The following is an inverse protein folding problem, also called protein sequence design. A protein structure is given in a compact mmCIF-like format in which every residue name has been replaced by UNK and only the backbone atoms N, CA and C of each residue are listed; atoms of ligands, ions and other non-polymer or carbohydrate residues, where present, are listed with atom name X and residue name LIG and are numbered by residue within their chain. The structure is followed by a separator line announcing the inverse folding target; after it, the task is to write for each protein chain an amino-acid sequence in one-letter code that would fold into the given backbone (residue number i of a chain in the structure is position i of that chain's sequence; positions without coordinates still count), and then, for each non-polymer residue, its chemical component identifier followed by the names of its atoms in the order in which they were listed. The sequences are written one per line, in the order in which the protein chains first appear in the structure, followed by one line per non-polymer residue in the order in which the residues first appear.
data_IF_565323749771
#
_entry.id   IF_565323749771
#
_cell.length_a   1.000
_cell.length_b   1.000
_cell.length_c   1.000
_cell.angle_alpha   90.00
_cell.angle_beta   90.00
_cell.angle_gamma   90.00
#
_symmetry.space_group_name_H-M   'P 1'
#
loop_
_entity.id
_entity.type
_entity.pdbx_description
1 polymer ?
#
# COMPACT_ATOMS: atom_id res chain seq x y z
N UNK A 1 36.24 -32.88 64.26
CA UNK A 1 36.16 -31.79 63.01
C UNK A 1 34.54 -32.18 62.82
N UNK A 2 34.04 -31.44 62.71
CA UNK A 2 32.64 -30.61 61.85
C UNK A 2 31.52 -31.05 62.67
N UNK A 3 30.83 -30.21 63.47
CA UNK A 3 29.43 -29.98 63.22
C UNK A 3 28.15 -30.41 62.18
N UNK A 4 27.16 -30.84 62.37
CA UNK A 4 26.09 -30.29 61.60
C UNK A 4 24.80 -30.05 62.66
N UNK A 5 24.67 -28.47 62.73
CA UNK A 5 23.40 -28.64 63.38
C UNK A 5 22.19 -27.62 62.07
N UNK A 6 21.18 -27.79 62.28
CA UNK A 6 19.96 -26.51 61.41
C UNK A 6 19.48 -27.83 60.03
N UNK A 7 18.18 -28.06 60.07
CA UNK A 7 16.88 -28.06 58.66
C UNK A 7 15.65 -27.14 59.69
N UNK A 8 15.52 -26.18 59.71
CA UNK A 8 14.39 -25.18 59.78
C UNK A 8 13.70 -24.71 58.46
N UNK A 9 12.15 -24.91 58.54
CA UNK A 9 11.78 -25.25 57.33
C UNK A 9 11.37 -23.49 56.62
N UNK A 10 11.43 -23.29 55.54
CA UNK A 10 11.01 -22.25 54.71
C UNK A 10 9.70 -22.33 54.94
N UNK A 11 8.58 -21.02 55.08
CA UNK A 11 7.83 -20.55 54.43
C UNK A 11 7.32 -19.09 54.48
N UNK A 12 7.03 -18.52 53.40
CA UNK A 12 6.39 -17.20 52.77
C UNK A 12 7.37 -16.67 51.56
N UNK A 13 6.36 -16.98 50.30
CA UNK A 13 6.79 -16.55 49.31
C UNK A 13 5.64 -16.50 48.08
N UNK A 14 4.51 -16.32 48.72
CA UNK A 14 3.23 -16.74 47.40
C UNK A 14 2.50 -15.37 47.13
N UNK A 15 2.72 -14.53 47.84
CA UNK A 15 1.86 -12.83 47.78
C UNK A 15 2.62 -12.14 46.67
N UNK A 16 4.04 -12.40 46.53
CA UNK A 16 4.63 -10.52 46.09
C UNK A 16 5.01 -11.03 44.53
N UNK A 17 4.57 -12.25 44.12
CA UNK A 17 4.46 -12.20 42.26
C UNK A 17 3.23 -12.13 41.87
N UNK A 18 1.85 -11.79 42.22
CA UNK A 18 0.74 -11.33 41.55
C UNK A 18 0.74 -9.89 41.37
N UNK A 19 1.59 -8.94 42.20
CA UNK A 19 1.36 -7.67 42.41
C UNK A 19 2.48 -7.08 41.10
N UNK A 20 3.23 -7.71 40.67
CA UNK A 20 4.47 -7.13 39.56
C UNK A 20 4.68 -7.31 38.57
N UNK A 21 3.14 -8.62 38.09
CA UNK A 21 2.57 -8.77 36.62
C UNK A 21 1.57 -7.95 36.36
N UNK A 22 0.83 -7.19 37.34
CA UNK A 22 -0.51 -6.76 36.98
C UNK A 22 -0.32 -5.12 36.95
N UNK A 23 1.06 -4.69 37.71
CA UNK A 23 1.74 -3.13 37.48
C UNK A 23 2.61 -2.95 36.35
N UNK A 24 3.26 -4.22 35.62
CA UNK A 24 3.99 -4.55 34.36
C UNK A 24 2.79 -4.42 33.22
N UNK A 25 1.94 -4.91 33.15
CA UNK A 25 0.65 -4.70 32.41
C UNK A 25 -0.27 -3.55 32.22
N UNK A 26 0.05 -3.10 33.28
CA UNK A 26 -0.40 -1.69 33.64
C UNK A 26 0.41 -0.11 32.67
N UNK A 27 2.02 -1.07 32.68
CA UNK A 27 2.77 -0.09 32.19
C UNK A 27 2.72 -0.56 30.65
N UNK A 28 2.29 -1.37 29.65
CA UNK A 28 2.21 -1.21 28.46
C UNK A 28 1.22 -1.21 27.99
N UNK A 29 0.02 -0.26 28.69
CA UNK A 29 -1.30 0.11 27.93
C UNK A 29 -0.46 1.56 26.91
N UNK A 30 -1.70 1.63 26.13
CA UNK A 30 -1.15 2.48 24.87
C UNK A 30 -0.17 2.31 23.86
N UNK A 31 0.84 1.12 23.92
CA UNK A 31 1.78 0.80 23.33
C UNK A 31 0.83 0.70 22.28
N UNK A 32 1.90 1.34 21.02
CA UNK A 32 1.54 1.11 19.42
C UNK A 32 2.07 1.01 18.87
N UNK A 33 1.87 0.25 17.68
CA UNK A 33 2.86 0.17 16.66
C UNK A 33 2.20 0.40 15.29
N UNK A 34 2.99 0.73 14.16
CA UNK A 34 2.50 0.52 12.49
C UNK A 34 2.45 -0.42 11.95
N UNK A 35 1.29 -1.11 11.61
CA UNK A 35 1.42 -2.40 11.21
C UNK A 35 2.71 -2.10 9.79
N UNK A 36 3.21 -3.03 9.31
CA UNK A 36 3.79 -3.39 8.25
C UNK A 36 3.17 -2.77 6.72
N UNK A 37 1.95 -3.25 6.92
CA UNK A 37 1.19 -3.37 5.42
C UNK A 37 -0.13 -2.72 6.15
N UNK A 38 -0.98 -1.91 5.04
CA UNK A 38 -2.20 -1.67 5.31
C UNK A 38 -3.43 -2.58 6.23
N UNK A 39 -3.92 -2.20 6.53
CA UNK A 39 -5.17 -3.23 7.50
C UNK A 39 -4.33 -4.36 8.45
N UNK A 40 -3.06 -4.64 8.63
CA UNK A 40 -2.64 -5.35 9.09
C UNK A 40 -2.29 -6.63 8.35
N UNK A 41 -2.43 -6.05 7.00
CA UNK A 41 -2.43 -7.69 5.88
C UNK A 41 -0.64 -7.99 5.99
N UNK A 42 -0.63 -9.27 5.88
CA UNK A 42 0.87 -9.94 5.75
C UNK A 42 1.74 -9.94 4.41
N UNK A 43 0.80 -9.34 3.60
CA UNK A 43 2.18 -8.40 2.01
C UNK A 43 1.05 -7.74 1.39
N UNK A 44 1.77 -7.28 0.07
CA UNK A 44 0.87 -5.71 -0.83
C UNK A 44 1.04 -6.96 -2.02
N UNK A 45 0.62 -6.33 -3.26
CA UNK A 45 0.21 -6.78 -4.16
C UNK A 45 -0.12 -6.22 -5.58
N UNK A 46 0.84 -5.84 -6.30
CA UNK A 46 0.19 -4.27 -7.26
C UNK A 46 0.26 -5.26 -8.56
N UNK A 47 -0.97 -4.82 -9.21
CA UNK A 47 -1.15 -5.46 -10.53
C UNK A 47 -1.11 -3.89 -11.89
N UNK A 48 0.01 -4.49 -12.38
CA UNK A 48 0.32 -3.16 -13.40
C UNK A 48 0.48 -3.46 -14.92
N UNK A 49 -0.59 -2.60 -15.96
CA UNK A 49 -0.38 -2.42 -16.91
C UNK A 49 -0.18 -1.56 -17.48
N UNK A 50 1.25 -1.70 -18.74
CA UNK A 50 1.40 -1.00 -19.92
C UNK A 50 0.83 -0.73 -21.17
N UNK A 51 0.70 0.72 -21.88
CA UNK A 51 0.51 0.78 -22.62
C UNK A 51 -0.97 1.26 -23.03
N UNK A 52 -1.70 1.31 -22.37
CA UNK A 52 -3.14 1.74 -22.20
C UNK A 52 -3.84 0.83 -23.44
N UNK A 53 -4.07 -0.39 -23.43
CA UNK A 53 -4.66 -0.99 -24.41
C UNK A 53 -5.86 -1.70 -24.58
N UNK A 54 -6.53 -1.95 -25.93
CA UNK A 54 -8.13 -2.15 -25.52
C UNK A 54 -8.30 -3.87 -25.39
N UNK A 55 -7.33 -4.51 -25.08
CA UNK A 55 -7.31 -5.69 -24.65
C UNK A 55 -7.76 -5.60 -22.72
N UNK A 56 -7.03 -4.07 -22.37
CA UNK A 56 -7.58 -3.80 -20.92
C UNK A 56 -9.18 -3.79 -20.73
N UNK A 57 -9.11 -2.37 -21.22
CA UNK A 57 -10.76 -2.44 -21.10
C UNK A 57 -11.99 -4.06 -21.89
N UNK A 58 -11.42 -4.78 -22.39
CA UNK A 58 -12.49 -5.49 -22.73
C UNK A 58 -11.90 -6.90 -21.58
N UNK A 59 -10.84 -6.70 -21.57
CA UNK A 59 -10.76 -8.32 -20.63
C UNK A 59 -9.88 -8.47 -19.17
N UNK A 60 -9.43 -6.93 -18.70
CA UNK A 60 -8.89 -6.73 -17.35
C UNK A 60 -9.83 -6.07 -16.43
N UNK A 61 -10.31 -5.08 -16.74
CA UNK A 61 -10.95 -4.12 -16.13
C UNK A 61 -11.76 -4.80 -15.50
N UNK A 62 -13.09 -5.24 -16.38
CA UNK A 62 -14.40 -6.10 -15.51
C UNK A 62 -14.07 -7.06 -14.49
N UNK A 63 -12.90 -7.67 -15.00
CA UNK A 63 -12.12 -9.01 -13.94
C UNK A 63 -11.96 -8.54 -12.75
N UNK A 64 -11.18 -7.50 -12.76
CA UNK A 64 -10.69 -6.49 -11.75
C UNK A 64 -11.87 -6.03 -10.62
N UNK A 65 -12.57 -4.98 -11.45
CA UNK A 65 -14.26 -4.62 -11.38
C UNK A 65 -15.02 -5.79 -10.11
N UNK A 66 -15.26 -6.93 -10.82
CA UNK A 66 -15.87 -8.15 -10.41
C UNK A 66 -15.62 -8.17 -8.98
N UNK A 67 -13.89 -8.36 -8.58
CA UNK A 67 -13.11 -8.69 -7.24
C UNK A 67 -13.28 -7.70 -6.57
N UNK A 68 -13.31 -6.26 -7.26
CA UNK A 68 -13.01 -5.24 -6.25
C UNK A 68 -11.62 -4.37 -5.97
N UNK A 69 -10.70 -5.19 -7.03
CA UNK A 69 -9.22 -5.61 -7.36
C UNK A 69 -9.06 -3.78 -7.91
N UNK A 70 -7.71 -3.73 -7.75
CA UNK A 70 -7.52 -2.24 -8.21
C UNK A 70 -5.86 -2.43 -8.97
N UNK A 71 -6.45 -2.45 -10.42
CA UNK A 71 -4.89 -2.06 -10.81
C UNK A 71 -4.48 -0.71 -11.37
N UNK A 72 -3.15 -0.59 -11.50
CA UNK A 72 -2.25 0.41 -12.25
C UNK A 72 -2.46 0.19 -13.78
N UNK A 73 -2.99 1.24 -14.62
CA UNK A 73 -2.70 1.59 -16.02
C UNK A 73 -1.70 2.66 -16.55
N UNK A 74 -0.76 1.94 -16.71
CA UNK A 74 0.30 3.04 -17.43
C UNK A 74 -0.23 3.54 -18.61
N UNK A 75 -0.70 4.72 -18.90
CA UNK A 75 -1.13 4.90 -20.25
C UNK A 75 -0.40 5.84 -21.45
N UNK A 76 -0.95 5.62 -22.64
CA UNK A 76 -0.44 6.66 -23.62
C UNK A 76 -1.31 7.46 -24.76
N UNK A 77 -1.67 8.62 -24.10
CA UNK A 77 -2.96 9.14 -24.81
C UNK A 77 -2.63 9.61 -25.74
N UNK A 78 -1.68 9.78 -26.48
CA UNK A 78 -1.08 10.44 -27.70
C UNK A 78 -0.69 9.32 -28.73
N UNK A 79 -0.89 7.74 -28.51
CA UNK A 79 -0.92 6.51 -29.45
C UNK A 79 -2.45 6.47 -30.32
N UNK A 80 -2.55 5.74 -31.37
CA UNK A 80 -3.06 5.20 -32.15
C UNK A 80 -3.98 4.42 -31.43
N UNK A 81 -3.46 3.57 -31.41
CA UNK A 81 -4.29 2.19 -30.14
C UNK A 81 -4.97 2.73 -28.77
N UNK A 82 -5.15 3.98 -28.64
CA UNK A 82 -5.32 4.41 -27.28
C UNK A 82 -6.52 4.63 -27.57
N UNK A 83 -7.69 4.23 -26.74
CA UNK A 83 -9.25 4.68 -27.20
C UNK A 83 -10.07 5.88 -26.03
N UNK A 84 -9.51 7.18 -26.13
CA UNK A 84 -9.59 8.28 -25.33
C UNK A 84 -10.61 8.32 -24.49
N UNK A 85 -11.90 8.01 -25.70
CA UNK A 85 -13.33 7.89 -24.72
C UNK A 85 -13.75 6.73 -24.33
N UNK A 86 -12.87 5.98 -24.23
CA UNK A 86 -13.48 4.57 -23.51
C UNK A 86 -12.98 4.68 -22.40
N UNK A 87 -11.02 5.12 -22.24
CA UNK A 87 -10.35 5.26 -21.25
C UNK A 87 -10.79 6.47 -20.08
N UNK A 88 -11.06 7.48 -20.38
CA UNK A 88 -12.37 8.52 -20.18
C UNK A 88 -13.37 8.24 -19.09
N UNK A 89 -14.36 7.24 -19.76
CA UNK A 89 -15.52 7.17 -19.32
C UNK A 89 -14.96 5.64 -18.23
N UNK A 90 -14.49 4.50 -18.44
CA UNK A 90 -15.50 3.31 -18.02
C UNK A 90 -13.69 2.94 -17.15
N UNK A 91 -12.93 3.59 -17.56
CA UNK A 91 -11.60 3.07 -16.10
C UNK A 91 -11.56 3.98 -14.81
N UNK A 92 -12.10 5.40 -14.90
CA UNK A 92 -12.65 6.36 -14.00
C UNK A 92 -13.81 5.54 -13.39
N UNK A 93 -14.60 5.30 -13.80
CA UNK A 93 -15.88 4.49 -13.21
C UNK A 93 -15.52 3.08 -12.70
N UNK A 94 -14.39 2.53 -13.14
CA UNK A 94 -13.87 1.65 -12.47
C UNK A 94 -13.37 1.74 -11.34
N UNK A 95 -12.76 2.78 -10.59
CA UNK A 95 -11.96 2.97 -9.60
C UNK A 95 -10.98 2.30 -9.98
N UNK A 96 -10.29 2.52 -10.75
CA UNK A 96 -8.49 1.91 -11.82
C UNK A 96 -7.46 3.21 -11.15
N UNK A 97 -6.29 3.07 -10.79
CA UNK A 97 -5.31 3.98 -10.85
C UNK A 97 -4.09 3.95 -12.18
N UNK A 98 -4.97 5.35 -12.82
CA UNK A 98 -3.62 5.94 -14.27
C UNK A 98 -2.22 6.41 -13.73
N UNK A 99 -1.19 5.72 -14.51
CA UNK A 99 0.10 5.97 -14.75
C UNK A 99 0.25 6.66 -15.51
N UNK A 100 1.73 7.31 -15.87
CA UNK A 100 2.08 7.73 -16.86
C UNK A 100 3.23 6.70 -17.35
N UNK A 101 3.03 7.08 -18.76
CA UNK A 101 3.52 6.27 -19.80
C UNK A 101 4.31 6.64 -20.91
N UNK A 102 4.33 7.85 -20.59
CA UNK A 102 4.69 9.16 -21.59
C UNK A 102 3.62 9.45 -22.72
N UNK A 103 3.49 10.23 -23.22
CA UNK A 103 2.26 10.49 -24.24
C UNK A 103 2.03 10.07 -25.59
N UNK A 104 3.39 9.77 -25.95
CA UNK A 104 3.31 8.85 -27.35
C UNK A 104 4.24 7.69 -27.78
N UNK A 105 5.11 7.03 -26.18
CA UNK A 105 5.48 5.89 -26.52
C UNK A 105 6.83 6.02 -27.13
N UNK A 106 7.24 7.29 -27.92
CA UNK A 106 8.29 7.12 -28.76
C UNK A 106 9.97 7.22 -28.17
N UNK A 107 9.94 7.08 -26.88
CA UNK A 107 11.36 7.35 -25.95
C UNK A 107 11.45 9.20 -26.24
N UNK A 108 12.65 9.48 -25.93
CA UNK A 108 13.03 10.75 -26.18
C UNK A 108 14.46 10.74 -26.76
N UNK A 109 14.93 11.56 -27.52
CA UNK A 109 16.56 11.89 -28.14
C UNK A 109 17.04 12.55 -27.03
N UNK A 110 16.30 13.36 -25.95
CA UNK A 110 16.96 14.16 -25.11
C UNK A 110 16.53 14.28 -23.67
N UNK A 111 17.06 15.32 -23.04
CA UNK A 111 16.06 15.26 -21.67
C UNK A 111 14.75 16.33 -21.65
N UNK A 112 14.88 17.43 -22.76
CA UNK A 112 13.78 18.32 -23.19
C UNK A 112 12.93 18.01 -23.68
N UNK A 113 12.82 16.62 -25.03
CA UNK A 113 11.74 15.55 -24.92
C UNK A 113 10.97 14.83 -24.25
N UNK A 114 11.83 14.30 -23.18
CA UNK A 114 11.18 13.60 -22.44
C UNK A 114 10.79 14.14 -21.20
N UNK A 115 10.78 15.55 -21.19
CA UNK A 115 10.21 16.68 -20.28
C UNK A 115 8.64 17.17 -20.69
N UNK A 116 8.77 17.28 -22.36
CA UNK A 116 7.81 17.67 -22.46
C UNK A 116 6.47 16.75 -22.90
N UNK A 117 6.96 14.77 -23.65
CA UNK A 117 6.55 13.74 -23.72
C UNK A 117 6.13 13.19 -22.19
N UNK A 118 6.83 13.38 -21.34
CA UNK A 118 6.53 13.06 -19.84
C UNK A 118 5.44 13.91 -19.25
N UNK A 119 5.31 15.32 -19.06
CA UNK A 119 4.63 16.52 -19.09
C UNK A 119 3.24 16.50 -19.41
N UNK A 120 3.40 16.56 -20.73
CA UNK A 120 2.21 16.04 -21.24
C UNK A 120 1.00 14.77 -20.97
N UNK A 121 1.66 13.70 -20.62
CA UNK A 121 0.78 12.40 -20.22
C UNK A 121 0.70 12.79 -18.91
N UNK A 122 1.63 13.65 -17.97
CA UNK A 122 1.04 13.71 -16.86
C UNK A 122 -0.56 14.85 -16.54
N UNK A 123 -0.35 16.19 -17.11
CA UNK A 123 -1.50 16.54 -17.09
C UNK A 123 -2.44 16.20 -18.03
N UNK A 124 -2.64 14.95 -18.41
CA UNK A 124 -3.36 14.15 -18.99
C UNK A 124 -3.76 13.01 -18.23
N UNK A 125 -3.03 12.72 -17.03
CA UNK A 125 -3.52 11.51 -16.17
C UNK A 125 -4.20 12.64 -14.85
N UNK A 126 -3.81 13.73 -14.84
CA UNK A 126 -4.56 14.67 -13.86
C UNK A 126 -5.98 15.19 -13.80
N UNK A 127 -6.26 15.62 -15.33
CA UNK A 127 -7.75 15.41 -15.57
C UNK A 127 -8.33 14.48 -15.78
N UNK A 128 -7.80 13.07 -15.70
CA UNK A 128 -9.10 11.98 -15.56
C UNK A 128 -8.93 11.73 -13.77
N UNK A 129 -9.10 12.24 -13.08
CA UNK A 129 -9.28 12.32 -11.57
C UNK A 129 -9.12 13.83 -11.11
N UNK A 130 -10.24 14.65 -11.42
CA UNK A 130 -9.88 16.35 -11.16
C UNK A 130 -10.20 16.56 -9.55
N UNK A 131 -10.60 15.42 -8.96
CA UNK A 131 -11.30 15.59 -7.88
C UNK A 131 -10.45 15.04 -6.50
N UNK A 132 -9.12 14.24 -6.95
CA UNK A 132 -8.14 14.17 -6.34
C UNK A 132 -7.46 15.16 -5.79
N UNK A 133 -7.19 15.28 -4.45
CA UNK A 133 -6.08 16.02 -3.81
C UNK A 133 -5.07 16.53 -5.20
N UNK A 134 -4.42 17.73 -5.07
CA UNK A 134 -3.70 18.20 -6.04
C UNK A 134 -2.74 18.95 -4.54
N UNK A 135 -0.97 19.50 -4.85
CA UNK A 135 -0.54 18.50 -5.83
C UNK A 135 -0.31 16.99 -5.59
N UNK A 136 -0.26 16.29 -6.12
CA UNK A 136 -0.21 14.67 -5.91
C UNK A 136 1.29 13.55 -6.22
N UNK A 137 1.46 12.66 -6.34
CA UNK A 137 2.15 11.63 -7.14
C UNK A 137 1.57 10.82 -7.98
N UNK A 138 2.49 10.54 -8.99
CA UNK A 138 1.99 10.04 -10.36
C UNK A 138 3.06 9.19 -10.29
N UNK A 139 2.40 7.82 -10.43
CA UNK A 139 3.21 7.02 -11.18
C UNK A 139 3.76 6.99 -12.39
N UNK A 140 5.43 6.16 -12.49
CA UNK A 140 5.53 6.09 -14.00
C UNK A 140 6.02 5.04 -14.51
N UNK A 141 5.89 4.53 -15.18
CA UNK A 141 6.19 3.48 -16.31
C UNK A 141 7.21 4.23 -17.64
N UNK A 142 8.69 3.48 -17.64
CA UNK A 142 9.41 3.61 -18.67
C UNK A 142 8.85 2.86 -19.63
N UNK A 143 8.21 3.31 -20.80
CA UNK A 143 8.06 3.07 -22.27
C UNK A 143 9.41 1.86 -22.97
N UNK A 144 9.30 0.67 -22.82
CA UNK A 144 10.40 -0.05 -23.48
C UNK A 144 10.18 -0.24 -25.02
N UNK A 145 10.74 -0.93 -25.76
CA UNK A 145 11.10 -1.29 -27.35
C UNK A 145 11.81 0.32 -27.64
N UNK A 146 11.88 1.14 -27.40
CA UNK A 146 12.11 2.51 -27.85
C UNK A 146 13.81 3.28 -27.08
N UNK A 147 14.27 3.96 -28.17
CA UNK A 147 15.08 4.78 -27.15
C UNK A 147 14.83 5.66 -26.27
N UNK A 148 16.04 6.04 -25.78
CA UNK A 148 16.30 7.02 -24.27
C UNK A 148 17.51 7.33 -24.72
N UNK A 149 17.73 8.91 -25.32
CA UNK A 149 19.07 9.46 -24.53
C UNK A 149 18.64 11.00 -23.62
N UNK A 150 18.61 9.60 -22.39
CA UNK A 150 18.26 10.96 -21.15
C UNK A 150 19.16 9.85 -19.75
N UNK A 151 19.87 10.82 -19.07
CA UNK A 151 20.88 10.35 -17.88
C UNK A 151 20.08 9.89 -16.63
N UNK A 152 20.30 9.58 -16.06
CA UNK A 152 19.74 9.27 -14.66
C UNK A 152 19.51 10.34 -13.95
N UNK A 153 20.05 11.55 -13.60
CA UNK A 153 19.94 12.64 -13.24
C UNK A 153 19.16 13.73 -13.98
N UNK A 154 19.06 13.74 -15.29
CA UNK A 154 18.04 14.20 -15.94
C UNK A 154 16.42 13.65 -15.70
N UNK A 155 16.55 12.31 -15.64
CA UNK A 155 15.18 11.94 -15.63
C UNK A 155 14.73 12.13 -14.14
N UNK A 156 15.78 12.46 -13.20
CA UNK A 156 15.27 12.42 -11.86
C UNK A 156 14.91 13.96 -11.48
N UNK A 157 15.79 14.61 -11.86
CA UNK A 157 15.40 16.18 -12.04
C UNK A 157 13.49 16.60 -12.93
N UNK A 158 13.35 15.58 -13.79
CA UNK A 158 11.99 15.70 -14.44
C UNK A 158 11.42 14.66 -13.29
N UNK A 159 11.68 14.08 -13.14
CA UNK A 159 10.54 12.87 -11.79
C UNK A 159 10.13 14.52 -10.39
N UNK A 160 11.28 15.13 -9.67
CA UNK A 160 11.14 16.11 -9.01
C UNK A 160 10.15 17.45 -9.28
N UNK A 161 10.17 17.69 -10.42
CA UNK A 161 9.38 18.49 -11.35
C UNK A 161 7.82 18.11 -11.39
N UNK A 162 7.11 17.08 -11.13
CA UNK A 162 6.12 16.53 -11.51
C UNK A 162 5.68 15.74 -10.57
N UNK A 163 6.47 15.38 -9.21
CA UNK A 163 5.77 14.65 -8.48
C UNK A 163 5.88 12.81 -8.74
N UNK A 164 6.72 12.84 -10.31
CA UNK A 164 6.79 11.58 -10.19
C UNK A 164 7.39 10.39 -9.32
N UNK A 165 6.98 9.41 -9.05
CA UNK A 165 7.73 8.26 -8.85
C UNK A 165 7.74 7.03 -9.49
N UNK A 166 8.45 6.52 -9.70
CA UNK A 166 8.85 5.15 -10.49
C UNK A 166 8.65 4.05 -9.96
N UNK A 167 7.66 3.67 -11.15
CA UNK A 167 7.18 1.62 -10.66
C UNK A 167 7.79 0.82 -10.02
N UNK A 168 7.81 -0.14 -9.11
CA UNK A 168 8.96 -0.96 -8.62
C UNK A 168 9.20 -1.46 -9.74
N UNK A 169 10.42 -2.14 -9.81
CA UNK A 169 11.12 -2.84 -10.58
C UNK A 169 10.52 -4.43 -11.07
N UNK A 170 10.83 -4.44 -12.38
CA UNK A 170 9.51 -5.39 -13.04
C UNK A 170 10.74 -6.96 -12.41
N UNK A 171 11.86 -7.31 -12.27
CA UNK A 171 12.38 -8.19 -11.94
C UNK A 171 11.93 -9.60 -12.82
N UNK A 172 11.56 -9.17 -14.14
CA UNK A 172 11.45 -10.32 -15.29
C UNK A 172 9.54 -11.27 -14.97
N UNK A 173 9.07 -10.13 -13.96
CA UNK A 173 7.49 -10.72 -13.59
C UNK A 173 6.30 -10.25 -14.55
N UNK A 174 6.83 -10.45 -16.00
CA UNK A 174 6.04 -9.60 -16.79
C UNK A 174 4.73 -11.13 -17.43
N UNK A 175 3.42 -10.91 -17.64
CA UNK A 175 2.95 -11.83 -17.98
C UNK A 175 3.13 -11.65 -19.28
N UNK A 176 2.71 -13.12 -19.96
CA UNK A 176 3.13 -12.98 -21.39
C UNK A 176 4.62 -12.58 -22.22
N UNK A 177 5.23 -12.81 -21.20
CA UNK A 177 6.82 -12.17 -21.90
C UNK A 177 7.69 -13.20 -20.77
N UNK A 178 7.83 -13.17 -19.77
CA UNK A 178 8.56 -14.03 -19.06
C UNK A 178 7.49 -14.89 -17.91
N UNK A 179 6.79 -14.84 -17.70
CA UNK A 179 5.76 -16.01 -17.48
C UNK A 179 4.86 -16.20 -18.30
N UNK A 180 4.51 -17.30 -19.00
CA UNK A 180 4.35 -17.47 -19.98
C UNK A 180 2.72 -18.48 -19.47
N UNK A 181 2.20 -18.74 -18.53
CA UNK A 181 1.48 -19.88 -17.59
C UNK A 181 0.87 -19.43 -16.60
N UNK A 182 -0.06 -20.20 -16.33
CA UNK A 182 -0.71 -19.98 -14.98
C UNK A 182 -0.11 -20.07 -13.83
N UNK A 183 0.90 -20.92 -13.74
CA UNK A 183 2.01 -21.77 -12.59
C UNK A 183 2.65 -20.52 -12.25
N UNK A 184 3.22 -20.17 -13.33
CA UNK A 184 4.51 -19.05 -13.48
C UNK A 184 3.91 -17.68 -12.17
N UNK A 185 2.52 -17.36 -13.03
CA UNK A 185 1.40 -16.40 -12.41
C UNK A 185 1.34 -16.44 -11.00
N UNK A 186 0.82 -17.75 -10.41
CA UNK A 186 0.30 -18.38 -9.16
C UNK A 186 2.04 -17.94 -8.38
N UNK A 187 2.72 -18.50 -8.31
CA UNK A 187 4.35 -18.70 -8.01
C UNK A 187 4.59 -17.32 -7.42
N UNK A 188 3.81 -16.05 -7.92
CA UNK A 188 4.64 -14.70 -7.54
C UNK A 188 3.63 -14.16 -6.67
N UNK A 189 2.08 -14.83 -6.70
CA UNK A 189 1.10 -13.93 -5.72
C UNK A 189 1.86 -15.06 -4.16
N UNK A 190 2.23 -16.48 -4.61
CA UNK A 190 2.09 -17.05 -3.09
C UNK A 190 3.84 -16.78 -2.48
N UNK A 191 4.43 -16.33 -3.55
CA UNK A 191 5.73 -16.09 -2.71
C UNK A 191 5.38 -14.43 -2.04
N UNK A 192 4.42 -13.74 -2.64
CA UNK A 192 3.96 -12.69 -1.70
C UNK A 192 3.68 -12.72 -0.14
N UNK A 193 2.84 -13.61 -0.28
CA UNK A 193 2.45 -14.88 1.07
C UNK A 193 3.54 -15.12 1.80
N UNK A 194 4.41 -15.62 1.66
CA UNK A 194 5.39 -16.31 1.75
C UNK A 194 6.11 -15.66 2.67
N UNK A 195 6.89 -14.51 1.75
CA UNK A 195 7.42 -13.91 2.21
C UNK A 195 7.01 -12.42 2.99
N UNK A 196 5.69 -12.00 2.97
CA UNK A 196 4.99 -11.31 3.73
C UNK A 196 5.76 -9.98 3.16
N UNK A 197 6.33 -9.74 1.92
CA UNK A 197 6.51 -8.36 0.80
C UNK A 197 5.84 -7.78 0.20
N UNK A 198 6.13 -6.72 -0.67
CA UNK A 198 5.45 -6.91 -1.47
C UNK A 198 5.94 -7.24 -2.70
N UNK A 199 5.04 -7.74 -3.42
CA UNK A 199 5.17 -8.36 -5.23
C UNK A 199 4.41 -7.94 -6.21
N UNK A 200 4.66 -7.88 -7.31
CA UNK A 200 4.05 -6.74 -8.48
C UNK A 200 4.14 -8.19 -9.54
N UNK A 201 3.03 -8.15 -10.39
CA UNK A 201 2.87 -8.70 -11.74
C UNK A 201 2.45 -7.67 -12.70
N UNK A 202 3.39 -7.40 -13.73
CA UNK A 202 3.13 -6.64 -15.15
C UNK A 202 2.59 -7.11 -16.23
N UNK A 203 1.72 -6.33 -16.92
CA UNK A 203 1.15 -7.15 -18.57
C UNK A 203 1.47 -6.10 -19.07
N UNK A 204 1.09 -6.70 -20.58
CA UNK A 204 0.78 -5.71 -21.91
C UNK A 204 0.08 -6.23 -22.21
N UNK A 205 -0.91 -6.82 -23.23
CA UNK A 205 -2.05 -7.26 -23.18
C UNK A 205 -2.85 -8.70 -22.46
N UNK A 206 -3.67 -8.83 -22.50
CA UNK A 206 -4.36 -9.96 -21.83
C UNK A 206 -5.52 -10.37 -22.74
N UNK A 207 -5.39 -11.30 -23.45
CA UNK A 207 -6.38 -11.93 -24.34
C UNK A 207 -6.74 -11.42 -25.76
N UNK A 208 -5.24 -10.71 -26.39
CA UNK A 208 -5.28 -10.08 -27.02
C UNK A 208 -4.11 -8.91 -27.34
N UNK A 209 -3.85 -8.28 -28.81
CA UNK A 209 -2.56 -7.40 -28.66
C UNK A 209 -1.36 -8.03 -28.59
N UNK A 210 -0.03 -7.09 -27.95
CA UNK A 210 1.17 -7.04 -27.99
C UNK A 210 1.61 -8.33 -26.41
N UNK A 211 2.65 -8.55 -27.03
CA UNK A 211 2.76 -9.53 -25.67
C UNK A 211 1.86 -9.71 -24.63
N UNK A 212 1.10 -10.80 -24.86
CA UNK A 212 -0.24 -10.82 -24.40
C UNK A 212 0.03 -12.53 -23.57
N UNK A 213 -0.44 -12.26 -22.62
CA UNK A 213 -1.02 -12.86 -21.39
C UNK A 213 -2.64 -14.04 -21.88
N UNK A 214 -2.46 -15.03 -21.53
CA UNK A 214 -4.08 -15.26 -21.69
C UNK A 214 -5.26 -15.10 -20.62
N UNK A 215 -5.85 -14.88 -21.32
CA UNK A 215 -6.93 -14.46 -20.29
C UNK A 215 -7.37 -15.58 -19.31
N UNK A 216 -7.50 -16.52 -19.57
CA UNK A 216 -7.47 -17.48 -19.13
C UNK A 216 -6.68 -17.71 -17.69
N UNK A 217 -5.18 -18.02 -18.18
CA UNK A 217 -4.35 -17.43 -17.05
C UNK A 217 -4.10 -16.65 -16.01
N UNK A 218 -4.46 -15.50 -16.80
CA UNK A 218 -4.90 -14.27 -15.98
C UNK A 218 -5.75 -14.35 -15.23
N UNK A 219 -7.15 -14.94 -15.55
CA UNK A 219 -8.13 -15.46 -14.06
C UNK A 219 -7.96 -16.22 -13.05
N UNK A 220 -7.17 -17.15 -13.29
CA UNK A 220 -6.83 -18.24 -12.32
C UNK A 220 -5.60 -17.40 -11.50
N UNK A 221 -4.90 -16.73 -12.05
CA UNK A 221 -4.25 -15.84 -10.88
C UNK A 221 -4.98 -14.77 -10.20
N UNK A 222 -6.57 -13.84 -10.85
CA UNK A 222 -7.22 -13.14 -9.64
C UNK A 222 -7.88 -13.88 -8.92
N UNK A 223 -8.01 -15.20 -8.90
CA UNK A 223 -8.76 -16.35 -8.36
C UNK A 223 -7.83 -16.50 -6.87
N UNK A 224 -6.71 -16.49 -7.22
CA UNK A 224 -5.58 -16.92 -6.29
C UNK A 224 -5.27 -15.42 -5.57
N UNK A 225 -5.39 -14.37 -6.22
CA UNK A 225 -5.13 -13.35 -5.43
C UNK A 225 -6.86 -13.36 -4.13
N UNK A 226 -7.95 -13.50 -5.17
CA UNK A 226 -8.54 -13.57 -3.87
C UNK A 226 -8.97 -14.55 -3.56
N UNK A 227 -8.32 -15.54 -2.72
CA UNK A 227 -8.43 -16.79 -2.14
C UNK A 227 -7.10 -16.34 -0.89
N UNK A 228 -6.38 -15.31 -1.57
CA UNK A 228 -5.49 -14.62 -0.17
C UNK A 228 -5.58 -13.51 0.61
N UNK A 229 -7.07 -12.73 -0.06
CA UNK A 229 -7.66 -11.15 0.32
C UNK A 229 -7.25 -11.24 1.84
N UNK A 230 -7.81 -11.84 2.77
CA UNK A 230 -7.33 -11.94 3.60
C UNK A 230 -5.85 -11.83 4.16
N UNK A 231 -4.64 -12.31 3.88
CA UNK A 231 -2.84 -12.05 3.42
C UNK A 231 -3.16 -10.84 2.74
N UNK A 232 -3.62 -10.70 1.95
CA UNK A 232 -2.87 -9.23 0.39
C UNK A 232 -3.70 -8.29 0.95
N UNK A 233 -2.93 -6.95 0.83
CA UNK A 233 -2.85 -5.72 0.54
C UNK A 233 -3.15 -5.45 -1.03
N UNK A 234 -3.82 -5.93 -1.67
CA UNK A 234 -3.93 -5.71 -3.52
C UNK A 234 -4.48 -4.12 -3.43
N UNK A 235 -3.11 -3.27 -4.03
CA UNK A 235 -3.53 -1.52 -4.16
C UNK A 235 -2.48 -1.38 -5.32
N UNK A 236 -2.24 0.14 -5.33
CA UNK A 236 -1.58 0.75 -6.55
C UNK A 236 -0.06 0.97 -5.93
N UNK A 237 0.77 1.32 -7.19
CA UNK A 237 2.11 1.64 -6.29
C UNK A 237 2.50 3.46 -5.75
N UNK A 238 1.04 3.96 -6.16
CA UNK A 238 1.41 5.64 -5.11
C UNK A 238 0.93 5.25 -3.90
N UNK A 239 -0.20 4.21 -3.36
CA UNK A 239 -0.71 3.75 -2.05
C UNK A 239 0.37 3.48 -1.31
N UNK A 240 1.02 2.38 -1.90
CA UNK A 240 1.98 1.55 -1.37
C UNK A 240 3.01 2.50 -1.03
N UNK A 241 3.68 3.23 -1.78
CA UNK A 241 4.78 4.37 -1.71
C UNK A 241 4.63 5.09 -0.77
N UNK A 242 3.47 5.72 -0.34
CA UNK A 242 3.03 6.74 0.34
C UNK A 242 2.62 5.59 1.91
N UNK A 243 2.66 4.75 2.10
CA UNK A 243 2.39 4.16 3.02
C UNK A 243 3.54 3.77 3.67
N UNK A 244 4.85 2.84 2.83
CA UNK A 244 6.01 2.80 3.02
C UNK A 244 6.62 3.98 4.00
N UNK A 245 6.85 5.40 3.23
CA UNK A 245 7.81 6.69 3.47
C UNK A 245 7.03 7.25 4.14
N UNK A 246 5.69 7.45 4.97
CA UNK A 246 5.13 7.84 5.84
C UNK A 246 5.39 6.70 7.03
N UNK A 247 5.27 5.66 7.18
CA UNK A 247 5.52 4.46 7.80
C UNK A 247 7.12 4.62 8.36
N UNK A 248 8.16 4.31 7.29
CA UNK A 248 9.39 4.83 7.87
C UNK A 248 9.40 5.98 8.17
N UNK A 249 9.06 7.09 7.70
CA UNK A 249 9.09 8.77 8.51
C UNK A 249 8.39 8.80 9.71
N UNK A 250 7.40 8.24 10.27
CA UNK A 250 6.37 8.02 11.22
C UNK A 250 6.92 8.03 12.81
N UNK A 251 6.50 8.58 13.81
CA UNK A 251 6.78 8.27 15.46
C UNK A 251 5.70 8.53 15.81
N UNK A 252 5.57 6.95 17.04
CA UNK A 252 4.12 6.76 17.20
C UNK A 252 4.73 7.10 19.43
N UNK A 253 4.20 7.93 19.90
CA UNK A 253 3.92 8.56 21.24
C UNK A 253 2.81 8.50 22.18
N UNK A 254 2.57 7.74 22.94
CA UNK A 254 1.86 7.40 24.01
C UNK A 254 2.18 8.96 24.91
N UNK A 255 0.91 10.12 24.79
CA UNK A 255 1.04 10.84 25.55
C UNK A 255 0.23 10.74 26.59
N UNK A 256 -0.74 10.18 26.63
CA UNK A 256 -1.71 10.24 27.81
C UNK A 256 -2.61 8.44 28.51
N UNK A 257 -2.44 8.63 29.70
CA UNK A 257 -3.53 6.96 29.46
C UNK A 257 -4.12 6.96 30.93
N UNK A 258 -4.82 7.04 31.14
CA UNK A 258 -5.79 7.35 32.42
C UNK A 258 -7.43 7.27 31.98
N UNK A 259 -8.25 7.34 33.12
CA UNK A 259 -9.30 6.66 33.14
C UNK A 259 -10.59 7.64 31.68
N UNK A 260 -9.55 8.64 31.26
CA UNK A 260 -10.73 9.20 30.02
C UNK A 260 -10.18 7.90 28.67
N UNK A 261 -9.32 7.54 28.94
CA UNK A 261 -8.97 7.04 27.47
C UNK A 261 -7.52 6.78 27.50
N UNK A 262 -6.74 5.94 26.36
CA UNK A 262 -5.37 6.39 25.89
C UNK A 262 -5.71 7.70 24.33
N UNK A 263 -4.46 8.14 25.09
CA UNK A 263 -4.02 9.43 23.77
C UNK A 263 -3.00 8.84 23.46
N UNK A 264 -2.48 9.25 22.23
CA UNK A 264 -1.38 9.07 20.95
C UNK A 264 -1.29 10.22 20.01
N UNK A 265 0.09 10.83 20.06
CA UNK A 265 0.37 11.49 18.79
C UNK A 265 1.30 10.52 17.54
N UNK A 266 1.24 11.19 16.84
CA UNK A 266 1.43 10.15 15.49
C UNK A 266 1.82 11.18 14.85
N UNK A 267 3.30 11.63 14.18
CA UNK A 267 4.08 12.45 13.57
C UNK A 267 4.75 11.85 12.44
N UNK A 268 5.06 12.43 11.18
CA UNK A 268 5.66 12.24 10.19
C UNK A 268 6.73 13.35 9.55
N UNK A 269 7.77 12.63 9.03
CA UNK A 269 8.64 13.52 8.62
C UNK A 269 8.72 13.87 7.05
N UNK A 270 7.74 13.15 6.20
CA UNK A 270 7.21 13.12 4.91
C UNK A 270 6.68 14.69 4.65
N UNK A 271 6.51 14.62 3.68
CA UNK A 271 5.65 16.37 3.15
C UNK A 271 3.82 15.97 3.23
N UNK A 272 3.95 16.45 4.06
CA UNK A 272 2.16 16.12 4.53
C UNK A 272 0.93 16.86 3.14
N UNK A 273 2.11 17.87 2.53
CA UNK A 273 0.90 17.90 0.88
C UNK A 273 1.23 16.56 -0.09
N UNK A 274 1.92 15.81 -0.41
CA UNK A 274 1.80 15.07 -0.90
C UNK A 274 1.55 13.57 -0.36
N UNK A 275 1.70 13.30 0.98
CA UNK A 275 2.20 12.06 1.50
C UNK A 275 1.06 12.36 2.76
N UNK A 276 -0.47 11.86 2.50
CA UNK A 276 -1.49 12.06 3.44
C UNK A 276 -2.34 10.33 3.31
N UNK A 277 -1.14 9.58 3.37
CA UNK A 277 -2.07 8.14 3.42
C UNK A 277 -2.12 7.36 4.76
N UNK A 278 -3.59 7.24 4.81
CA UNK A 278 -3.50 6.61 6.62
C UNK A 278 -2.87 5.46 7.31
N UNK A 279 -2.24 5.34 8.25
CA UNK A 279 -1.10 4.14 8.89
C UNK A 279 -1.92 3.62 9.84
N UNK A 280 -2.06 2.07 9.22
CA UNK A 280 -2.85 0.99 10.25
C UNK A 280 -1.88 1.25 11.51
N UNK A 281 -2.25 1.30 12.75
CA UNK A 281 -1.88 1.71 14.15
C UNK A 281 -2.47 0.09 14.56
N UNK A 282 -1.71 -0.61 15.08
CA UNK A 282 -2.31 -1.23 16.68
C UNK A 282 -1.57 -0.84 17.94
N UNK A 283 -2.93 -0.75 18.93
CA UNK A 283 -2.40 0.02 20.46
C UNK A 283 -3.06 -1.41 21.39
N UNK A 284 -2.38 -1.58 22.05
CA UNK A 284 -2.85 -1.95 23.22
C UNK A 284 -3.71 -1.37 24.01
N UNK A 285 -4.81 -1.84 24.36
CA UNK A 285 -5.87 -1.71 25.13
C UNK A 285 -5.95 -2.63 26.31
N UNK A 286 -6.94 -1.56 27.27
CA UNK A 286 -7.04 -2.68 28.37
C UNK A 286 -7.81 -3.77 28.06
N UNK A 287 -7.76 -5.34 28.63
CA UNK A 287 -8.89 -6.50 27.59
C UNK A 287 -9.95 -6.58 28.34
N UNK A 288 -10.51 -5.62 29.47
CA UNK A 288 -11.66 -5.50 29.77
C UNK A 288 -12.13 -4.71 28.55
N UNK A 289 -11.68 -3.91 27.92
CA UNK A 289 -12.26 -3.12 26.15
C UNK A 289 -12.48 -4.26 25.24
N UNK A 290 -14.08 -4.53 25.05
CA UNK A 290 -14.67 -5.08 23.75
C UNK A 290 -14.66 -4.39 22.17
N UNK A 291 -14.66 -3.36 22.88
CA UNK A 291 -15.21 -2.25 21.52
C UNK A 291 -14.38 -0.94 21.67
N UNK A 292 -13.97 0.18 20.83
CA UNK A 292 -13.34 1.23 21.30
C UNK A 292 -13.09 2.10 20.03
N UNK A 293 -13.71 3.22 21.03
CA UNK A 293 -14.26 4.35 19.54
C UNK A 293 -12.70 5.01 19.91
N UNK A 294 -12.41 5.42 18.44
CA UNK A 294 -11.25 5.73 17.86
C UNK A 294 -11.46 7.42 17.27
N UNK A 295 -10.86 8.58 18.20
CA UNK A 295 -10.95 9.69 17.73
C UNK A 295 -9.83 10.29 16.90
N UNK A 296 -10.20 10.88 16.26
CA UNK A 296 -8.68 11.81 15.56
C UNK A 296 -9.33 13.21 14.37
N UNK A 297 -8.94 14.46 14.37
CA UNK A 297 -9.11 15.08 14.17
C UNK A 297 -11.06 15.53 13.92
N UNK A 298 -12.10 15.71 14.72
CA UNK A 298 -13.17 15.36 14.46
C UNK A 298 -13.75 13.91 14.37
N UNK A 299 -13.05 12.92 13.17
CA UNK A 299 -13.91 11.99 12.97
C UNK A 299 -13.68 11.07 13.90
N UNK A 300 -14.93 10.65 14.02
CA UNK A 300 -14.91 8.86 14.84
C UNK A 300 -14.78 7.53 14.16
N UNK A 301 -14.35 6.41 14.67
CA UNK A 301 -14.27 5.32 14.11
C UNK A 301 -14.66 4.21 15.32
N UNK A 302 -15.28 3.38 14.99
CA UNK A 302 -15.43 2.29 16.16
C UNK A 302 -14.69 1.16 15.74
N UNK A 303 -13.79 0.11 16.46
CA UNK A 303 -13.72 -1.09 15.88
C UNK A 303 -13.35 -2.06 17.38
N UNK A 304 -13.65 -3.10 17.09
CA UNK A 304 -13.85 -4.39 17.85
C UNK A 304 -11.94 -3.99 18.76
N UNK A 305 -12.05 -4.60 20.12
CA UNK A 305 -10.82 -4.93 20.96
C UNK A 305 -10.43 -6.16 20.95
N UNK A 306 -9.32 -6.64 20.10
CA UNK A 306 -9.40 -8.39 20.03
C UNK A 306 -8.33 -8.36 20.92
N UNK A 307 -8.21 -9.75 21.53
CA UNK A 307 -6.69 -9.88 22.15
C UNK A 307 -5.91 -8.79 23.44
N UNK A 308 -7.07 -7.71 23.54
CA UNK A 308 -6.43 -6.82 24.16
C UNK A 308 -5.66 -6.01 23.54
N UNK A 309 -5.88 -5.57 21.99
CA UNK A 309 -5.23 -4.73 20.77
C UNK A 309 -6.57 -4.11 20.48
N UNK A 310 -6.35 -3.07 19.60
CA UNK A 310 -7.25 -2.06 18.69
C UNK A 310 -6.31 -1.96 17.52
N UNK A 311 -7.18 -2.14 16.15
CA UNK A 311 -6.41 -2.25 14.98
C UNK A 311 -7.37 -0.81 14.48
N UNK A 312 -6.48 0.55 13.93
CA UNK A 312 -7.52 1.82 13.31
C UNK A 312 -6.38 2.27 12.05
N UNK A 313 -6.92 2.67 11.68
CA UNK A 313 -6.30 3.94 10.46
C UNK A 313 -5.76 5.17 11.07
N UNK A 314 -4.69 6.12 11.50
CA UNK A 314 -4.78 7.32 11.70
C UNK A 314 -3.79 7.92 10.85
N UNK A 315 -3.95 9.46 10.26
CA UNK A 315 -3.39 9.99 9.25
C UNK A 315 -2.24 10.71 10.20
N UNK A 316 -0.98 10.85 9.88
CA UNK A 316 0.39 11.51 10.46
C UNK A 316 -0.11 13.00 11.11
N UNK A 317 0.10 13.81 11.45
CA UNK A 317 -0.20 14.98 11.72
C UNK A 317 -0.26 15.52 13.14
N UNK A 318 -0.77 16.87 13.14
CA UNK A 318 -0.80 17.57 14.81
C UNK A 318 -1.82 16.58 15.96
N UNK A 319 -2.66 16.06 15.32
CA UNK A 319 -3.66 16.31 15.55
C UNK A 319 -3.77 14.51 16.80
N UNK A 320 -3.93 15.23 17.68
CA UNK A 320 -4.25 13.68 18.86
C UNK A 320 -4.91 12.45 18.45
N UNK A 321 -5.01 11.10 18.63
CA UNK A 321 -5.48 9.90 18.76
C UNK A 321 -6.27 9.94 19.77
N UNK A 322 -7.11 9.55 19.85
CA UNK A 322 -8.00 9.46 21.23
C UNK A 322 -8.73 8.41 20.99
N UNK A 323 -8.48 6.54 22.37
CA UNK A 323 -9.20 5.79 22.08
C UNK A 323 -9.81 5.52 23.46
N UNK A 324 -11.20 5.27 23.60
CA UNK A 324 -12.26 4.89 24.59
C UNK A 324 -12.79 4.20 24.10
N UNK A 325 -13.61 3.11 25.60
CA UNK A 325 -14.46 1.94 25.45
C UNK A 325 -15.41 2.45 24.95
N UNK A 326 -15.98 1.95 24.03
CA UNK A 326 -17.39 2.03 23.89
C UNK A 326 -18.37 1.26 25.01
N UNK A 327 -19.30 2.08 25.58
CA UNK A 327 -20.17 1.72 26.42
C UNK A 327 -21.26 0.94 25.64
#
# INVERSE_FOLDING_TARGET
MKSKIRSALLLISALTVGVTAMAQEKNSQGAAEIAKWKDGKKAAFLLMFDDGMPSHLKNVIPELKQRGFIGTFYINPGVKWYEKSKWEKDVVAAGMVFGNHTMTHAGAKDAAQADADIAQCNEYVLKLNPELKQPRLISFSRPGGVDWKVTPDEMKAIFAKYNIVPRPPSNGRFGGIHIKNADGLLKVVDLAVEKGGSESLFFHGVGGDWLSQSTEDFVKMLDRLDANRDNLWITDPISMHKYETERNGAQVKVIGSDEKGIRISLSCSADANLYDFPLTLITKVPAAWKKCKITQSGKTVTTDAVNGQVQYDALPGKDEILIQPEE
#
